data_IF_627058035183
#
_entry.id   IF_627058035183
#
_cell.length_a   1.000
_cell.length_b   1.000
_cell.length_c   1.000
_cell.angle_alpha   90.00
_cell.angle_beta   90.00
_cell.angle_gamma   90.00
#
_symmetry.space_group_name_H-M   'P 1'
#
loop_
_entity.id
_entity.type
_entity.pdbx_description
1 polymer ?
#
# COMPACT_ATOMS: atom_id res chain seq x y z
N UNK A 1 -18.89 -19.43 -6.56
CA UNK A 1 -17.66 -19.34 -6.23
C UNK A 1 -17.97 -17.41 -4.88
N UNK A 2 -17.56 -17.75 -3.96
CA UNK A 2 -17.45 -16.63 -3.44
C UNK A 2 -16.40 -15.40 -3.33
N UNK A 3 -16.44 -14.36 -3.20
CA UNK A 3 -15.43 -13.34 -3.79
C UNK A 3 -14.06 -13.32 -2.29
N UNK A 4 -14.98 -13.68 -1.02
CA UNK A 4 -14.12 -13.64 0.08
C UNK A 4 -13.26 -14.86 0.51
N UNK A 5 -13.59 -16.32 -0.61
CA UNK A 5 -12.30 -16.96 -0.80
C UNK A 5 -10.71 -17.23 -1.25
N UNK A 6 -10.95 -15.27 -1.80
CA UNK A 6 -9.36 -15.12 -2.45
C UNK A 6 -9.20 -14.53 -1.51
N UNK A 7 -9.18 -13.96 0.27
CA UNK A 7 -8.83 -12.88 1.11
C UNK A 7 -8.43 -13.99 2.44
N UNK A 8 -7.47 -13.36 2.51
CA UNK A 8 -7.56 -13.68 4.22
C UNK A 8 -7.79 -12.27 4.91
N UNK A 9 -8.75 -12.54 5.98
CA UNK A 9 -9.31 -11.17 6.55
C UNK A 9 -8.80 -11.15 8.02
N UNK A 10 -7.49 -10.78 8.51
CA UNK A 10 -6.62 -10.67 9.19
C UNK A 10 -6.58 -9.64 10.87
N UNK A 11 -7.80 -8.28 10.14
CA UNK A 11 -8.05 -8.01 11.22
C UNK A 11 -9.10 -6.62 10.27
N UNK A 12 -9.73 -6.00 11.02
CA UNK A 12 -10.55 -4.67 10.36
C UNK A 12 -9.58 -4.20 9.37
N UNK A 13 -8.75 -3.76 9.98
CA UNK A 13 -7.50 -3.27 9.05
C UNK A 13 -6.20 -3.82 7.81
N UNK A 14 -6.25 -4.63 7.93
CA UNK A 14 -5.46 -6.00 7.15
C UNK A 14 -6.18 -6.82 6.69
N UNK A 15 -6.61 -6.75 5.52
CA UNK A 15 -6.83 -7.98 4.51
C UNK A 15 -6.53 -7.85 3.69
N UNK A 16 -5.65 -9.20 3.42
CA UNK A 16 -4.87 -9.99 2.38
C UNK A 16 -5.19 -10.82 1.43
N UNK A 17 -4.60 -10.74 0.08
CA UNK A 17 -5.17 -11.85 -0.95
C UNK A 17 -4.28 -13.23 -0.52
N UNK A 18 -5.65 -14.16 -0.49
CA UNK A 18 -4.70 -15.57 0.15
C UNK A 18 -3.58 -16.39 -0.27
N UNK A 19 -3.17 -16.27 0.16
CA UNK A 19 -1.57 -16.79 -0.08
C UNK A 19 -0.16 -15.86 -0.27
N UNK A 20 -0.89 -14.69 0.20
CA UNK A 20 0.17 -13.62 0.10
C UNK A 20 0.40 -12.75 0.82
N UNK A 21 1.45 -12.10 1.07
CA UNK A 21 1.85 -11.03 2.37
C UNK A 21 1.31 -9.45 1.14
N UNK A 22 0.30 -9.67 0.27
CA UNK A 22 -0.15 -8.63 -0.42
C UNK A 22 -1.70 -7.97 0.18
N UNK A 23 -1.47 -6.89 0.65
CA UNK A 23 -3.02 -6.37 1.05
C UNK A 23 -3.48 -6.04 -0.33
N UNK A 24 -4.93 -6.24 -0.35
CA UNK A 24 -5.85 -5.83 -1.29
C UNK A 24 -5.64 -4.29 -1.38
N UNK A 25 -5.39 -3.27 -0.30
CA UNK A 25 -4.78 -2.07 -0.85
C UNK A 25 -3.71 -1.75 -1.78
N UNK A 26 -2.66 -2.79 -2.46
CA UNK A 26 -2.24 -2.52 -2.97
C UNK A 26 -2.33 -3.06 -4.63
N UNK A 27 -3.20 -3.74 -5.09
CA UNK A 27 -4.34 -3.50 -5.99
C UNK A 27 -4.79 -2.40 -6.24
N UNK A 28 -5.25 -2.36 -5.13
CA UNK A 28 -7.11 -1.20 -5.31
C UNK A 28 -6.03 0.39 -5.93
N UNK A 29 -5.16 0.54 -4.92
CA UNK A 29 -3.93 1.61 -5.19
C UNK A 29 -3.37 1.65 -7.17
N UNK A 30 -3.14 0.86 -7.67
CA UNK A 30 -3.06 0.85 -8.91
C UNK A 30 -4.40 1.02 -9.92
N UNK A 31 -5.23 0.40 -9.51
CA UNK A 31 -6.73 0.13 -10.33
C UNK A 31 -7.68 1.84 -10.13
N UNK A 32 -7.19 2.13 -8.76
CA UNK A 32 -7.63 3.65 -8.70
C UNK A 32 -6.86 5.01 -9.74
N UNK A 33 -5.56 4.38 -10.02
CA UNK A 33 -4.20 4.97 -10.59
C UNK A 33 -4.60 4.87 -12.27
N UNK A 34 -5.91 4.03 -13.02
CA UNK A 34 -6.14 3.79 -14.18
C UNK A 34 -5.41 2.43 -14.44
N UNK A 35 -4.53 1.56 -13.93
CA UNK A 35 -3.99 0.46 -14.40
C UNK A 35 -5.02 -0.44 -14.80
N UNK A 36 -5.18 -1.41 -16.03
CA UNK A 36 -5.87 -2.49 -16.52
C UNK A 36 -5.18 -2.99 -14.84
N UNK A 37 -5.82 -4.59 -15.64
CA UNK A 37 -5.73 -6.08 -14.39
C UNK A 37 -4.82 -6.15 -14.97
N UNK A 38 -4.13 -6.32 -16.47
CA UNK A 38 -2.61 -7.23 -16.89
C UNK A 38 -1.82 -6.12 -16.31
N UNK A 39 -1.73 -4.85 -16.48
CA UNK A 39 -0.92 -3.99 -15.78
C UNK A 39 -0.56 -4.12 -14.42
N UNK A 40 -1.29 -4.24 -14.04
CA UNK A 40 -1.14 -4.21 -12.15
C UNK A 40 -0.42 -5.81 -12.08
N UNK A 41 -1.02 -7.20 -12.50
CA UNK A 41 -0.24 -8.39 -13.13
C UNK A 41 1.04 -8.21 -13.59
N UNK A 42 1.86 -7.59 -14.25
CA UNK A 42 3.10 -7.19 -14.40
C UNK A 42 3.65 -6.36 -13.19
N UNK A 43 3.12 -5.48 -12.60
CA UNK A 43 3.46 -4.76 -11.08
C UNK A 43 3.34 -5.95 -9.78
N UNK A 44 2.57 -6.91 -10.20
CA UNK A 44 2.43 -7.57 -9.09
C UNK A 44 2.54 -8.71 -9.08
N UNK A 45 3.53 -9.23 -9.88
CA UNK A 45 4.39 -10.49 -11.05
C UNK A 45 3.90 -11.97 -9.98
N UNK A 46 3.54 -11.75 -8.36
CA UNK A 46 3.56 -12.98 -8.12
C UNK A 46 1.43 -13.22 -7.59
N UNK A 47 0.95 -12.24 -8.37
CA UNK A 47 -0.22 -12.50 -8.35
C UNK A 47 -0.87 -13.16 -9.32
N UNK A 48 -1.91 -14.04 -9.65
CA UNK A 48 -2.66 -14.16 -10.54
C UNK A 48 -3.55 -13.04 -10.86
N UNK A 49 -3.98 -13.09 -12.41
CA UNK A 49 -4.81 -12.15 -13.02
C UNK A 49 -6.10 -12.99 -12.47
N UNK A 50 -6.55 -13.77 -12.12
CA UNK A 50 -7.67 -13.93 -11.18
C UNK A 50 -7.90 -13.36 -10.21
N UNK A 51 -6.66 -13.58 -9.29
CA UNK A 51 -6.88 -12.79 -7.91
C UNK A 51 -6.90 -11.40 -8.27
N UNK A 52 -6.38 -10.56 -9.08
CA UNK A 52 -6.37 -9.45 -9.44
C UNK A 52 -8.22 -9.16 -9.36
N UNK A 53 -8.51 -9.77 -10.70
CA UNK A 53 -10.01 -9.48 -11.12
C UNK A 53 -10.89 -9.55 -10.03
N UNK A 54 -10.54 -10.91 -8.96
CA UNK A 54 -11.56 -11.26 -7.60
C UNK A 54 -11.35 -9.63 -6.89
N UNK A 55 -10.33 -9.29 -6.61
CA UNK A 55 -10.09 -7.72 -5.62
C UNK A 55 -10.72 -6.39 -6.54
N UNK A 56 -10.65 -6.55 -7.14
CA UNK A 56 -11.60 -5.13 -8.36
C UNK A 56 -12.48 -5.69 -8.11
N UNK A 57 -13.40 -6.31 -8.54
CA UNK A 57 -14.84 -7.19 -8.31
C UNK A 57 -15.38 -6.54 -6.74
N UNK A 58 -14.75 -7.64 -6.08
CA UNK A 58 -14.96 -6.93 -4.45
C UNK A 58 -15.43 -5.85 -4.19
N UNK A 59 -13.73 -4.98 -4.55
CA UNK A 59 -13.72 -4.14 -4.45
C UNK A 59 -15.27 -2.76 -4.69
N UNK A 60 -15.97 -3.52 -6.11
CA UNK A 60 -16.93 -2.79 -6.54
C UNK A 60 -18.21 -3.47 -6.15
N UNK A 61 -18.47 -4.48 -5.77
CA UNK A 61 -19.46 -5.12 -4.75
C UNK A 61 -19.54 -4.23 -3.62
N UNK A 62 -18.80 -4.04 -2.76
CA UNK A 62 -18.25 -3.49 -1.31
C UNK A 62 -17.32 -2.20 -1.22
N UNK A 63 -18.13 -1.25 -2.57
CA UNK A 63 -17.01 -0.04 -2.22
C UNK A 63 -16.95 0.82 -0.87
N UNK A 64 -17.96 1.30 -0.64
CA UNK A 64 -18.08 1.99 0.52
C UNK A 64 -17.37 1.65 2.05
N UNK A 65 -17.77 -0.02 2.14
CA UNK A 65 -16.83 -0.43 3.39
C UNK A 65 -15.26 -0.71 3.08
N UNK A 66 -14.97 -0.52 1.55
CA UNK A 66 -13.39 -0.70 1.72
C UNK A 66 -13.08 0.88 1.11
N UNK A 67 -13.87 1.79 0.76
CA UNK A 67 -13.59 2.89 0.99
C UNK A 67 -12.90 3.09 2.40
N UNK A 68 -14.08 2.93 3.38
CA UNK A 68 -13.62 3.42 4.90
C UNK A 68 -12.28 2.50 5.04
N UNK A 69 -12.57 1.13 4.51
CA UNK A 69 -11.20 0.38 4.90
C UNK A 69 -9.65 1.10 4.61
N UNK A 70 -9.37 1.32 3.23
CA UNK A 70 -8.39 2.21 2.58
C UNK A 70 -8.27 3.44 3.15
N UNK A 71 -9.27 4.53 3.60
CA UNK A 71 -8.92 5.37 4.51
C UNK A 71 -8.58 4.94 5.93
N UNK A 72 -8.88 4.37 6.55
CA UNK A 72 -7.98 3.95 8.11
C UNK A 72 -6.88 3.44 7.78
N UNK A 73 -6.54 2.61 6.81
CA UNK A 73 -4.98 2.29 6.22
C UNK A 73 -4.05 3.58 6.13
N UNK A 74 -4.61 4.65 5.00
CA UNK A 74 -3.92 5.86 5.18
C UNK A 74 -3.86 6.61 6.06
N UNK A 75 -4.66 7.24 7.00
CA UNK A 75 -5.03 7.86 8.18
C UNK A 75 -3.71 7.22 9.48
N UNK A 76 -3.39 5.88 9.26
CA UNK A 76 -2.74 5.12 10.42
C UNK A 76 -1.14 5.02 9.39
N UNK A 77 -1.05 5.09 8.45
CA UNK A 77 0.46 5.22 7.77
C UNK A 77 0.68 6.70 7.54
N UNK A 78 -0.11 7.10 7.26
CA UNK A 78 0.29 8.93 8.29
C UNK A 78 0.61 9.08 9.25
N UNK A 79 0.04 8.83 10.73
CA UNK A 79 0.34 8.72 11.95
C UNK A 79 1.40 8.40 12.09
N UNK A 80 1.89 7.28 11.86
CA UNK A 80 3.20 6.56 11.96
C UNK A 80 4.20 7.58 11.29
N UNK A 81 4.13 8.16 10.01
CA UNK A 81 4.70 8.73 9.40
C UNK A 81 5.07 10.05 10.15
N UNK A 82 3.85 10.75 10.19
CA UNK A 82 4.44 11.91 11.07
C UNK A 82 5.26 10.94 12.92
N UNK A 83 4.81 10.58 13.34
CA UNK A 83 5.64 9.66 14.54
C UNK A 83 6.96 9.72 13.94
N UNK A 84 7.10 8.70 13.37
CA UNK A 84 8.42 8.88 13.39
C UNK A 84 9.84 10.28 12.68
N UNK A 85 8.41 11.22 11.91
CA UNK A 85 9.40 12.41 11.40
C UNK A 85 9.67 13.30 12.59
N UNK A 86 8.66 12.87 13.59
CA UNK A 86 8.92 13.88 14.67
C UNK A 86 10.23 13.43 15.80
N UNK A 87 10.29 11.95 16.00
CA UNK A 87 11.58 11.58 16.36
C UNK A 87 12.59 10.85 15.17
N UNK A 88 13.32 11.27 14.43
CA UNK A 88 14.17 10.19 13.99
C UNK A 88 15.29 9.57 14.69
N UNK A 89 15.24 8.42 14.38
CA UNK A 89 16.50 7.71 14.63
C UNK A 89 18.03 8.24 14.78
N UNK A 90 19.10 8.19 15.55
CA UNK A 90 20.16 9.18 15.49
C UNK A 90 20.87 8.74 13.81
N UNK A 91 21.02 7.19 14.05
CA UNK A 91 21.74 7.23 12.22
C UNK A 91 20.55 8.32 11.16
N UNK A 92 19.18 7.96 10.96
CA UNK A 92 18.82 9.19 10.17
C UNK A 92 19.44 10.71 10.41
N UNK A 93 19.27 10.90 11.24
CA UNK A 93 19.67 12.39 11.99
C UNK A 93 21.21 12.99 11.39
N UNK A 94 21.77 11.63 11.62
CA UNK A 94 23.24 11.62 10.89
C UNK A 94 23.60 11.45 9.07
N UNK A 95 22.69 10.81 8.53
CA UNK A 95 22.36 10.73 7.68
C UNK A 95 21.66 12.06 6.35
N UNK A 96 21.02 12.74 7.69
CA UNK A 96 20.70 14.16 7.15
C UNK A 96 21.34 15.35 6.98
N UNK A 97 22.33 15.15 8.58
CA UNK A 97 23.56 16.08 8.45
C UNK A 97 24.90 15.91 7.16
N UNK A 98 25.11 14.72 6.89
CA UNK A 98 25.89 14.64 5.77
C UNK A 98 25.63 14.80 4.58
N UNK A 99 23.66 14.47 4.11
CA UNK A 99 23.58 15.04 2.76
C UNK A 99 23.36 16.45 2.98
N UNK A 100 22.80 17.48 4.03
CA UNK A 100 22.90 18.97 3.95
C UNK A 100 24.77 19.31 3.71
N UNK A 101 25.37 19.27 4.31
CA UNK A 101 26.92 19.26 3.99
C UNK A 101 27.73 19.17 2.79
N UNK A 102 27.17 17.97 2.14
CA UNK A 102 27.77 18.02 0.65
C UNK A 102 26.49 18.66 -0.33
N UNK A 103 25.85 18.99 -0.16
CA UNK A 103 24.69 20.15 -1.03
C UNK A 103 25.68 21.39 -1.09
N UNK A 104 25.82 22.03 0.31
CA UNK A 104 26.27 23.42 0.72
C UNK A 104 27.46 23.22 -0.59
N UNK A 105 28.34 22.40 -0.34
CA UNK A 105 30.01 22.36 -0.83
C UNK A 105 30.21 22.02 -2.58
N UNK A 106 28.88 22.00 -3.27
CA UNK A 106 28.75 21.70 -4.10
C UNK A 106 28.07 22.80 -5.01
N UNK A 107 27.34 24.15 -4.24
CA UNK A 107 27.06 24.84 -5.11
C UNK A 107 27.98 26.01 -4.61
N UNK A 108 29.12 26.16 -4.22
CA UNK A 108 30.79 26.86 -3.92
C UNK A 108 31.65 26.70 -5.02
#
# INVERSE_FOLDING_TARGET
MQLEDYFDFLSPDDIRIKGHRIGIDNVLDYYKDGYTPEEIAVNLSTLSLEQIYATITYYLHNRASVDAYLKRIADWKNQRYVEWAANPSALVQRIRAVKAGQTAEKVS
#
